data_IF_766067804829
#
_entry.id   IF_766067804829
#
_cell.length_a   1.000
_cell.length_b   1.000
_cell.length_c   1.000
_cell.angle_alpha   90.00
_cell.angle_beta   90.00
_cell.angle_gamma   90.00
#
_symmetry.space_group_name_H-M   'P 1'
#
loop_
_entity.id
_entity.type
_entity.pdbx_description
1 polymer ?
#
# COMPACT_ATOMS: atom_id res chain seq x y z
N UNK A 1 4.44 -23.72 -37.35
CA UNK A 1 4.53 -22.41 -36.41
C UNK A 1 5.89 -22.75 -36.68
N UNK A 2 6.88 -21.43 -36.59
CA UNK A 2 8.14 -21.30 -36.41
C UNK A 2 8.99 -21.64 -35.44
N UNK A 3 9.80 -22.46 -35.55
CA UNK A 3 10.59 -22.22 -34.30
C UNK A 3 10.73 -21.40 -33.39
N UNK A 4 10.75 -19.93 -33.44
CA UNK A 4 10.42 -19.08 -32.63
C UNK A 4 9.60 -19.31 -32.15
N UNK A 5 8.26 -18.64 -32.86
CA UNK A 5 6.88 -18.57 -32.03
C UNK A 5 6.66 -19.86 -31.21
N UNK A 6 6.74 -21.45 -31.39
CA UNK A 6 6.86 -22.14 -30.31
C UNK A 6 7.57 -21.73 -29.10
N UNK A 7 8.96 -21.29 -29.38
CA UNK A 7 9.83 -20.81 -27.93
C UNK A 7 9.22 -19.74 -27.47
N UNK A 8 8.87 -18.95 -27.35
CA UNK A 8 7.98 -17.64 -27.03
C UNK A 8 6.64 -18.58 -26.45
N UNK A 9 5.74 -19.10 -27.11
CA UNK A 9 4.84 -19.59 -26.29
C UNK A 9 4.86 -20.54 -25.22
N UNK A 10 5.80 -21.35 -25.24
CA UNK A 10 6.41 -22.30 -24.36
C UNK A 10 6.79 -21.35 -23.14
N UNK A 11 7.51 -20.06 -23.40
CA UNK A 11 8.15 -19.27 -22.39
C UNK A 11 7.15 -18.88 -21.69
N UNK A 12 6.46 -17.77 -22.43
CA UNK A 12 5.23 -17.46 -22.01
C UNK A 12 4.23 -18.40 -21.12
N UNK A 13 3.67 -19.52 -21.65
CA UNK A 13 2.64 -20.96 -21.28
C UNK A 13 3.38 -21.32 -19.61
N UNK A 14 4.57 -20.99 -19.43
CA UNK A 14 5.38 -21.68 -18.60
C UNK A 14 5.59 -20.13 -17.52
N UNK A 15 5.65 -18.73 -17.93
CA UNK A 15 6.15 -17.61 -17.29
C UNK A 15 4.31 -17.15 -16.60
N UNK A 16 3.26 -17.84 -17.59
CA UNK A 16 2.09 -16.75 -17.58
C UNK A 16 1.99 -16.30 -16.10
N UNK A 17 1.87 -17.10 -14.80
CA UNK A 17 1.35 -15.92 -13.76
C UNK A 17 2.60 -14.69 -13.34
N UNK A 18 3.96 -15.03 -13.17
CA UNK A 18 4.77 -13.93 -13.15
C UNK A 18 4.96 -12.54 -13.85
N UNK A 19 4.44 -13.03 -15.71
CA UNK A 19 4.09 -12.38 -16.48
C UNK A 19 3.07 -11.59 -16.40
N UNK A 20 2.16 -11.58 -15.81
CA UNK A 20 0.75 -11.41 -15.02
C UNK A 20 0.69 -10.28 -14.19
N UNK A 21 1.30 -10.61 -12.98
CA UNK A 21 2.11 -9.70 -11.67
C UNK A 21 2.74 -8.85 -12.44
N UNK A 22 3.86 -8.52 -13.08
CA UNK A 22 5.13 -7.81 -13.74
C UNK A 22 3.83 -6.67 -14.15
N UNK A 23 2.74 -7.29 -15.18
CA UNK A 23 2.17 -6.55 -16.12
C UNK A 23 1.08 -5.40 -15.27
N UNK A 24 0.46 -6.20 -14.02
CA UNK A 24 -0.30 -5.68 -13.23
C UNK A 24 0.14 -4.76 -12.45
N UNK A 25 1.27 -5.26 -11.35
CA UNK A 25 1.88 -3.97 -10.78
C UNK A 25 2.64 -3.10 -11.31
N UNK A 26 3.10 -3.12 -12.79
CA UNK A 26 3.92 -2.17 -13.78
C UNK A 26 2.63 -1.07 -14.47
N UNK A 27 1.41 -1.08 -14.32
CA UNK A 27 0.15 -1.02 -14.53
C UNK A 27 -0.04 0.64 -13.51
N UNK A 28 -0.18 -0.75 -12.33
CA UNK A 28 -0.78 -0.38 -11.21
C UNK A 28 0.55 0.77 -10.71
N UNK A 29 1.71 0.98 -11.02
CA UNK A 29 2.62 2.25 -10.67
C UNK A 29 2.52 3.14 -11.69
N UNK A 30 1.96 2.87 -12.81
CA UNK A 30 1.73 4.08 -14.19
C UNK A 30 0.56 4.87 -13.66
N UNK A 31 -0.54 3.82 -13.42
CA UNK A 31 -1.62 4.69 -13.14
C UNK A 31 -1.41 5.90 -11.76
N UNK A 32 -0.79 4.93 -10.68
CA UNK A 32 -0.02 5.93 -9.18
C UNK A 32 0.45 7.10 -9.97
N UNK A 33 1.32 6.81 -10.89
CA UNK A 33 2.58 7.90 -10.89
C UNK A 33 1.94 8.76 -11.91
N UNK A 34 0.75 8.86 -12.45
CA UNK A 34 0.03 9.94 -13.32
C UNK A 34 -0.70 10.67 -12.25
N UNK A 35 -0.73 10.31 -11.15
CA UNK A 35 -1.50 11.23 -9.68
C UNK A 35 -0.79 12.17 -9.32
N UNK A 36 0.88 11.99 -9.32
CA UNK A 36 1.50 11.89 -8.36
C UNK A 36 1.71 13.81 -7.93
N UNK A 37 1.78 14.69 -8.85
CA UNK A 37 1.39 15.93 -8.56
C UNK A 37 0.13 16.30 -8.21
N UNK A 38 -0.71 16.18 -7.89
CA UNK A 38 -2.53 16.43 -7.61
C UNK A 38 -2.59 16.33 -6.22
N UNK A 39 -2.79 17.70 -5.83
CA UNK A 39 -2.97 17.70 -4.77
C UNK A 39 -4.16 18.24 -4.25
N UNK A 40 -5.12 17.43 -3.02
CA UNK A 40 -6.55 17.11 -2.91
C UNK A 40 -6.62 18.80 -2.20
N UNK A 41 -7.93 18.72 -1.80
CA UNK A 41 -8.17 19.75 -0.66
C UNK A 41 -7.79 19.20 0.73
N UNK A 42 -7.80 17.93 1.22
CA UNK A 42 -7.53 17.32 2.27
C UNK A 42 -5.78 17.59 2.80
N UNK A 43 -5.30 16.86 1.61
CA UNK A 43 -3.51 17.51 1.42
C UNK A 43 -3.60 19.20 1.62
N UNK A 44 -3.87 19.88 1.28
CA UNK A 44 -3.85 21.23 0.87
C UNK A 44 -4.33 22.14 2.66
N UNK A 45 -5.42 21.39 3.22
CA UNK A 45 -5.91 21.84 4.30
C UNK A 45 -5.22 21.58 5.87
N UNK A 46 -4.67 19.92 5.61
CA UNK A 46 -4.37 19.43 6.56
C UNK A 46 -2.81 18.68 6.62
N UNK A 47 -2.31 18.07 5.51
CA UNK A 47 -1.45 16.98 5.51
C UNK A 47 -0.28 18.14 5.46
N UNK A 48 -0.57 19.02 4.55
CA UNK A 48 0.90 19.63 4.29
C UNK A 48 0.89 20.81 5.08
N UNK A 49 0.35 21.46 6.21
CA UNK A 49 0.30 22.35 7.36
C UNK A 49 0.78 21.53 8.66
N UNK A 50 0.40 20.17 8.64
CA UNK A 50 0.81 19.32 9.68
C UNK A 50 1.97 18.97 9.77
N UNK A 51 2.94 18.49 8.36
CA UNK A 51 3.96 18.12 8.16
C UNK A 51 4.87 19.63 8.32
N UNK A 52 4.85 21.15 7.63
CA UNK A 52 5.25 22.32 7.82
C UNK A 52 5.18 22.43 9.59
N UNK A 53 4.08 22.28 10.32
CA UNK A 53 4.08 22.21 11.51
C UNK A 53 5.32 21.36 12.51
N UNK A 54 5.21 20.49 11.83
CA UNK A 54 6.12 19.28 12.38
C UNK A 54 7.85 19.66 12.15
N UNK A 55 8.01 20.68 10.86
CA UNK A 55 9.35 20.42 10.33
C UNK A 55 10.08 21.79 11.35
N UNK A 56 8.70 22.29 11.53
CA UNK A 56 9.44 24.12 12.17
C UNK A 56 9.98 24.08 13.30
N UNK A 57 9.16 22.57 14.16
CA UNK A 57 9.01 22.15 15.27
C UNK A 57 10.12 21.54 15.94
N UNK A 58 11.23 21.16 15.13
CA UNK A 58 12.06 19.77 14.98
C UNK A 58 11.86 18.55 14.96
N UNK A 59 10.78 18.18 13.97
CA UNK A 59 10.71 17.33 13.45
C UNK A 59 9.93 16.18 14.56
N UNK A 60 10.77 15.08 15.29
CA UNK A 60 10.29 14.20 15.97
C UNK A 60 10.11 14.80 17.46
N UNK A 61 10.45 15.59 18.00
CA UNK A 61 10.49 16.75 18.75
C UNK A 61 9.32 17.45 19.36
N UNK A 62 8.72 17.77 17.77
CA UNK A 62 7.32 18.74 18.03
C UNK A 62 6.29 17.17 17.98
N UNK A 63 6.76 16.02 18.36
CA UNK A 63 5.74 15.04 19.02
C UNK A 63 5.03 15.34 20.21
N UNK A 64 5.57 16.05 21.49
CA UNK A 64 5.45 16.19 22.60
C UNK A 64 3.68 16.68 22.71
N UNK A 65 3.32 17.22 21.88
CA UNK A 65 2.22 17.64 21.30
C UNK A 65 1.52 17.41 20.32
N UNK A 66 0.44 17.05 20.48
CA UNK A 66 -0.18 16.53 19.21
C UNK A 66 -0.40 17.16 18.41
N UNK A 67 0.27 17.21 16.91
CA UNK A 67 0.13 17.75 15.81
C UNK A 67 -1.33 17.40 14.54
N UNK A 68 -2.33 17.61 14.34
CA UNK A 68 -3.32 17.03 13.39
C UNK A 68 -4.08 15.92 13.94
N UNK A 69 -4.94 15.23 13.62
CA UNK A 69 -5.86 14.05 14.02
C UNK A 69 -5.34 12.52 13.89
N UNK A 70 -4.39 12.07 13.27
CA UNK A 70 -3.67 10.95 13.38
C UNK A 70 -2.80 10.53 14.48
N UNK A 71 -3.04 9.45 14.76
CA UNK A 71 -2.46 8.55 15.91
C UNK A 71 -0.69 8.94 15.65
N UNK A 72 -0.10 8.92 17.21
CA UNK A 72 1.50 9.32 17.00
C UNK A 72 2.49 8.25 15.97
N UNK A 73 2.29 6.99 15.75
CA UNK A 73 3.06 6.02 14.94
C UNK A 73 2.80 6.82 13.50
N UNK A 74 1.96 7.37 13.03
CA UNK A 74 1.95 8.11 11.71
C UNK A 74 2.18 9.48 11.74
N UNK A 75 2.24 10.12 12.70
CA UNK A 75 2.83 11.01 12.59
C UNK A 75 4.26 11.22 13.02
N UNK A 76 5.11 10.01 14.06
CA UNK A 76 6.24 9.63 13.89
C UNK A 76 7.00 9.44 12.76
N UNK A 77 6.15 8.93 11.58
CA UNK A 77 6.64 7.91 9.95
C UNK A 77 6.64 10.33 9.24
N UNK A 78 5.58 10.88 9.50
CA UNK A 78 5.76 12.01 8.81
C UNK A 78 6.74 12.79 9.39
N UNK A 79 7.14 12.76 11.03
CA UNK A 79 8.28 13.46 11.61
C UNK A 79 9.69 13.00 10.85
N UNK A 80 9.86 11.62 10.49
CA UNK A 80 11.45 11.36 10.10
C UNK A 80 11.29 12.00 8.89
N UNK A 81 10.05 11.66 7.63
CA UNK A 81 10.39 12.85 6.72
C UNK A 81 10.82 14.22 6.40
N UNK A 82 10.29 14.53 7.59
CA UNK A 82 10.76 15.95 7.73
C UNK A 82 12.71 16.21 7.72
N UNK A 83 13.23 15.32 8.01
CA UNK A 83 14.76 15.14 8.11
C UNK A 83 15.17 14.95 6.44
N UNK A 84 14.56 14.28 5.78
CA UNK A 84 14.62 13.87 4.69
C UNK A 84 14.43 15.27 3.29
N UNK A 85 13.80 16.14 3.45
CA UNK A 85 13.43 16.83 2.63
C UNK A 85 12.39 17.52 3.02
N UNK A 86 11.75 18.93 1.94
CA UNK A 86 10.91 19.55 2.14
C UNK A 86 9.81 18.97 1.08
N UNK A 87 9.43 17.76 0.53
CA UNK A 87 8.85 17.64 -0.42
C UNK A 87 7.53 16.28 0.05
N UNK A 88 6.99 17.55 0.70
CA UNK A 88 5.74 16.15 2.06
C UNK A 88 5.13 15.94 0.86
N UNK A 89 4.34 16.46 -0.33
CA UNK A 89 3.08 15.79 -1.01
C UNK A 89 3.68 14.26 -1.75
N UNK A 90 5.11 14.21 -1.89
CA UNK A 90 5.77 12.84 -2.28
C UNK A 90 5.50 11.96 -1.12
N UNK A 91 6.09 12.01 -0.43
CA UNK A 91 6.30 11.28 1.34
C UNK A 91 5.17 11.03 1.55
N UNK A 92 4.06 11.51 1.41
CA UNK A 92 2.60 11.03 2.07
C UNK A 92 2.11 10.56 1.07
N UNK A 93 2.26 10.43 -0.25
CA UNK A 93 1.70 9.36 -1.44
C UNK A 93 2.62 8.02 -1.40
N UNK A 94 3.82 8.35 -1.59
CA UNK A 94 5.14 6.96 -1.47
C UNK A 94 4.30 6.36 -0.95
N UNK A 95 4.42 6.87 0.96
CA UNK A 95 3.92 6.02 2.37
C UNK A 95 2.31 5.15 1.84
N UNK A 96 1.96 6.21 1.81
CA UNK A 96 0.25 5.23 1.03
C UNK A 96 0.16 4.55 -0.44
N UNK A 97 1.19 4.88 -1.34
CA UNK A 97 1.23 3.68 -2.18
C UNK A 97 1.66 2.59 -2.11
N UNK A 98 2.93 2.29 -1.17
CA UNK A 98 3.43 1.37 -0.26
C UNK A 98 2.46 0.32 0.91
N UNK A 99 1.92 0.98 1.04
CA UNK A 99 0.75 0.18 2.15
C UNK A 99 -0.83 -0.07 0.78
N UNK A 100 -0.62 0.59 0.40
CA UNK A 100 -1.69 -0.24 -1.26
C UNK A 100 -0.97 -1.79 -1.70
N UNK A 101 0.28 -1.62 -1.68
CA UNK A 101 0.75 -3.13 -2.34
C UNK A 101 0.54 -4.07 -0.66
N UNK A 102 1.23 -3.82 0.66
CA UNK A 102 1.08 -4.49 1.41
C UNK A 102 -0.13 -5.02 1.76
N UNK A 103 -1.43 -4.06 1.44
CA UNK A 103 -2.94 -4.27 1.72
C UNK A 103 -3.22 -5.05 0.52
N UNK A 104 -2.88 -5.13 -0.76
CA UNK A 104 -3.27 -6.13 -1.92
C UNK A 104 -2.62 -7.63 -1.71
N UNK A 105 -1.11 -7.56 -1.19
CA UNK A 105 -0.61 -9.24 -0.77
C UNK A 105 -1.23 -9.20 0.21
N UNK A 106 -1.83 -8.78 1.38
CA UNK A 106 -2.22 -9.45 2.81
C UNK A 106 -3.64 -9.72 2.14
N UNK A 107 -4.54 -9.32 1.91
CA UNK A 107 -5.78 -9.76 1.10
C UNK A 107 -5.45 -10.83 0.44
N UNK A 108 -4.83 -10.88 -0.82
CA UNK A 108 -4.59 -11.78 -1.88
C UNK A 108 -4.23 -13.53 -0.98
N UNK A 109 -3.25 -13.17 0.11
CA UNK A 109 -2.74 -14.01 1.11
C UNK A 109 -3.93 -14.68 2.19
N UNK A 110 -5.02 -13.66 2.07
CA UNK A 110 -5.96 -14.39 3.31
C UNK A 110 -7.17 -14.79 2.36
N UNK A 111 -7.53 -14.65 1.15
CA UNK A 111 -8.36 -15.01 0.20
C UNK A 111 -7.71 -16.35 -0.23
N UNK A 112 -6.39 -16.54 -0.32
CA UNK A 112 -5.80 -17.78 -0.33
C UNK A 112 -5.63 -19.13 0.87
N UNK A 113 -6.01 -18.44 2.05
CA UNK A 113 -6.49 -19.27 3.29
C UNK A 113 -7.91 -19.62 3.24
N UNK A 114 -8.59 -19.05 2.98
CA UNK A 114 -9.89 -18.68 2.79
C UNK A 114 -10.82 -19.95 1.91
N UNK A 115 -9.89 -19.75 0.79
CA UNK A 115 -10.51 -20.81 -0.69
C UNK A 115 -10.20 -22.11 0.27
N UNK A 116 -9.33 -23.08 0.96
CA UNK A 116 -8.94 -23.73 1.15
C UNK A 116 -8.23 -24.91 0.29
N UNK A 117 -8.32 -24.53 -0.72
CA UNK A 117 -7.70 -25.03 -2.23
C UNK A 117 -5.81 -25.10 -1.74
N UNK A 118 -5.30 -26.14 -1.66
CA UNK A 118 -3.86 -26.22 -1.93
C UNK A 118 -3.33 -25.11 -3.19
N UNK A 119 -2.82 -23.91 -2.17
CA UNK A 119 -1.79 -23.28 -3.18
C UNK A 119 -2.63 -22.87 -4.89
N UNK A 120 -3.70 -21.94 -4.90
CA UNK A 120 -4.06 -21.67 -5.79
C UNK A 120 -3.73 -20.12 -6.38
N UNK A 121 -2.40 -20.72 -7.10
CA UNK A 121 -2.39 -18.83 -7.52
C UNK A 121 -2.99 -18.01 -8.29
N UNK A 122 -4.00 -18.77 -8.86
CA UNK A 122 -5.13 -17.85 -9.35
C UNK A 122 -5.95 -16.68 -8.31
N UNK A 123 -6.27 -17.32 -7.18
CA UNK A 123 -7.10 -16.73 -6.37
C UNK A 123 -5.96 -15.59 -5.93
N UNK A 124 -5.16 -16.09 -5.41
CA UNK A 124 -3.43 -15.16 -5.12
C UNK A 124 -3.51 -13.92 -5.92
N UNK A 125 -3.57 -13.95 -7.29
CA UNK A 125 -3.33 -13.50 -8.63
C UNK A 125 -4.58 -12.26 -8.83
N UNK A 126 -5.63 -12.64 -8.81
CA UNK A 126 -6.91 -12.35 -9.15
C UNK A 126 -7.12 -11.24 -8.03
N UNK A 127 -7.12 -11.66 -6.56
CA UNK A 127 -7.76 -10.79 -5.31
C UNK A 127 -6.34 -9.89 -5.39
N UNK A 128 -4.75 -10.16 -5.50
CA UNK A 128 -3.93 -8.50 -5.87
C UNK A 128 -4.29 -7.64 -6.80
N UNK A 129 -4.44 -8.32 -7.99
CA UNK A 129 -4.89 -6.91 -9.25
C UNK A 129 -6.55 -7.02 -8.55
N UNK A 130 -7.08 -7.13 -8.31
CA UNK A 130 -8.36 -6.70 -7.43
C UNK A 130 -8.41 -5.54 -6.65
N UNK A 131 -7.31 -5.43 -5.84
CA UNK A 131 -7.73 -4.91 -4.82
C UNK A 131 -6.53 -3.75 -5.26
N UNK A 132 -5.23 -4.31 -5.71
CA UNK A 132 -4.16 -3.02 -6.17
C UNK A 132 -4.63 -1.78 -7.32
N UNK A 133 -5.93 -2.61 -8.35
CA UNK A 133 -6.42 -1.58 -9.56
C UNK A 133 -8.04 -1.34 -9.06
N UNK A 134 -8.16 -1.17 -7.29
CA UNK A 134 -9.64 -0.74 -7.02
C UNK A 134 -9.45 0.84 -7.34
N UNK A 135 -10.54 1.56 -8.00
CA UNK A 135 -10.44 3.13 -8.01
C UNK A 135 -10.38 3.50 -6.81
N UNK A 136 -11.00 3.42 -5.93
CA UNK A 136 -10.86 3.95 -4.44
C UNK A 136 -9.57 3.92 -3.52
N UNK A 137 -8.60 2.75 -3.91
CA UNK A 137 -7.42 2.69 -3.32
C UNK A 137 -6.34 3.39 -4.33
N UNK A 138 -6.39 3.36 -5.54
CA UNK A 138 -5.95 4.29 -6.21
C UNK A 138 -6.11 5.95 -6.10
N UNK A 139 -7.67 6.40 -5.83
CA UNK A 139 -7.29 7.66 -5.11
C UNK A 139 -6.97 8.32 -4.09
N UNK A 140 -7.56 7.27 -3.12
CA UNK A 140 -6.85 7.54 -1.89
C UNK A 140 -5.65 7.65 -1.36
N UNK A 141 -4.90 7.04 -2.20
CA UNK A 141 -2.95 7.16 -1.79
C UNK A 141 -2.45 7.97 -3.08
N UNK A 142 -2.68 7.53 -4.14
CA UNK A 142 -2.21 8.38 -5.16
C UNK A 142 -2.68 9.87 -5.64
N UNK A 143 -3.85 10.09 -5.17
CA UNK A 143 -4.19 11.42 -5.48
C UNK A 143 -4.39 12.08 -4.00
N UNK A 144 -5.01 11.01 -3.53
CA UNK A 144 -5.07 12.15 -2.02
C UNK A 144 -4.48 12.03 -0.51
N UNK A 145 -3.13 10.75 -0.90
CA UNK A 145 -1.98 10.76 -0.19
C UNK A 145 -2.88 10.73 0.91
N UNK A 146 -3.88 9.97 1.41
CA UNK A 146 -4.62 9.14 2.36
C UNK A 146 -4.05 8.23 3.06
N UNK A 147 -4.01 7.96 4.30
CA UNK A 147 -3.78 6.53 5.04
C UNK A 147 -4.44 5.65 5.40
N UNK A 148 -5.16 5.40 4.21
CA UNK A 148 -6.56 4.21 4.90
C UNK A 148 -5.94 2.87 4.68
N UNK A 149 -5.08 2.96 3.44
CA UNK A 149 -3.98 1.60 3.30
C UNK A 149 -3.54 1.26 4.62
N UNK A 150 -2.80 2.07 5.18
CA UNK A 150 -2.26 1.29 6.38
C UNK A 150 -3.20 0.46 7.52
N UNK A 151 -4.36 1.00 7.88
CA UNK A 151 -4.61 0.85 8.41
C UNK A 151 -5.53 -0.70 8.44
N UNK A 152 -6.09 -0.50 6.82
CA UNK A 152 -6.76 -1.43 6.67
C UNK A 152 -5.65 -2.64 6.22
N UNK A 153 -4.22 -2.60 6.36
CA UNK A 153 -3.00 -3.83 5.84
C UNK A 153 -3.49 -4.34 6.99
N UNK A 154 -3.14 -3.46 8.11
CA UNK A 154 -3.32 -4.07 9.60
C UNK A 154 -4.83 -5.11 10.13
N UNK A 155 -5.77 -4.76 9.97
CA UNK A 155 -6.77 -5.53 9.92
C UNK A 155 -6.75 -6.42 9.30
N UNK A 156 -6.43 -6.41 8.04
CA UNK A 156 -6.24 -7.52 7.27
C UNK A 156 -5.70 -8.14 8.06
N UNK A 157 -4.26 -8.27 8.00
CA UNK A 157 -3.29 -9.14 8.86
C UNK A 157 -3.58 -9.95 10.40
N UNK A 158 -4.29 -9.05 10.93
CA UNK A 158 -5.10 -9.30 12.31
C UNK A 158 -5.88 -10.66 11.87
N UNK A 159 -6.76 -10.13 10.81
CA UNK A 159 -8.19 -11.31 10.43
C UNK A 159 -7.19 -12.80 10.07
N UNK A 160 -6.38 -12.30 9.44
CA UNK A 160 -5.40 -13.61 8.59
C UNK A 160 -4.90 -14.42 9.96
N UNK A 161 -4.64 -13.57 10.71
CA UNK A 161 -3.75 -14.81 12.14
C UNK A 161 -4.64 -14.66 13.24
N UNK A 162 -5.99 -14.39 13.14
CA UNK A 162 -6.90 -15.00 14.29
C UNK A 162 -7.38 -15.62 13.09
N UNK A 163 -7.45 -15.99 11.89
CA UNK A 163 -7.84 -17.10 11.71
C UNK A 163 -6.79 -18.08 10.85
N UNK A 164 -5.80 -17.62 11.59
CA UNK A 164 -4.64 -19.08 11.57
C UNK A 164 -4.72 -19.55 13.05
N UNK A 165 -5.40 -19.06 14.27
CA UNK A 165 -5.17 -19.07 15.51
C UNK A 165 -4.26 -19.03 16.02
N UNK A 166 -2.90 -17.61 15.51
CA UNK A 166 -2.39 -17.24 16.13
C UNK A 166 -2.69 -15.71 17.00
N UNK A 167 -3.27 -15.98 17.43
CA UNK A 167 -4.05 -14.96 18.38
C UNK A 167 -2.77 -13.80 19.20
N UNK A 168 -1.49 -14.34 19.70
CA UNK A 168 0.00 -13.17 19.99
C UNK A 168 0.40 -12.48 18.71
N UNK A 169 -0.20 -12.86 17.61
CA UNK A 169 0.67 -12.52 16.20
C UNK A 169 -0.73 -11.33 16.12
N UNK A 170 -1.87 -11.90 16.28
CA UNK A 170 -2.78 -10.74 16.15
C UNK A 170 -2.73 -9.49 16.61
N UNK A 171 -2.88 -9.81 17.92
CA UNK A 171 -2.23 -8.61 18.80
C UNK A 171 -1.54 -8.02 18.65
N UNK A 172 -0.67 -8.36 18.39
CA UNK A 172 0.34 -7.32 17.92
C UNK A 172 0.55 -6.48 16.55
N UNK A 173 -0.12 -6.70 16.08
CA UNK A 173 -0.58 -6.91 14.23
C UNK A 173 -1.66 -5.51 14.45
N UNK A 174 -2.65 -5.87 15.38
CA UNK A 174 -3.78 -4.66 15.76
C UNK A 174 -3.21 -3.28 16.63
N UNK A 175 -2.15 -3.42 17.24
CA UNK A 175 -1.77 -2.29 18.03
C UNK A 175 -1.69 -2.67 19.25
#
# INVERSE_FOLDING_TARGET
>A
MFKIERKIVEFVERNVNILFMLAITGLAIVVRYAGRDFVSGDMTWFLLGWFQKIADNGGIHSLKDQVGDYNILYQTIVAIFTYIGDKSIYYYKILSIFFDFCMAISAAIFACELSKKEKNDKVFFVTFAAVIMLPTVILNSAYWGQCDSIYTTFIILTLLYLYREKYHRAFLVLG
#
